data_IF_917515461740
#
_entry.id   IF_917515461740
#
_cell.length_a   1.000
_cell.length_b   1.000
_cell.length_c   1.000
_cell.angle_alpha   90.00
_cell.angle_beta   90.00
_cell.angle_gamma   90.00
#
_symmetry.space_group_name_H-M   'P 1'
#
loop_
_entity.id
_entity.type
_entity.pdbx_description
1 polymer ?
#
# COMPACT_ATOMS: atom_id res chain seq x y z
N UNK A 1 2.71 -14.40 -21.40
CA UNK A 1 2.31 -13.95 -20.30
C UNK A 1 3.88 -13.37 -19.60
N UNK A 2 5.16 -13.84 -20.11
CA UNK A 2 6.67 -13.09 -20.63
C UNK A 2 6.95 -12.33 -21.13
N UNK A 3 6.37 -11.88 -21.70
CA UNK A 3 6.58 -10.95 -22.97
C UNK A 3 5.94 -9.64 -22.58
N UNK A 4 4.43 -9.76 -21.59
CA UNK A 4 3.87 -8.60 -21.41
C UNK A 4 4.38 -8.18 -20.03
N UNK A 5 4.86 -8.94 -18.74
CA UNK A 5 5.69 -8.75 -17.71
C UNK A 5 7.11 -8.04 -18.03
N UNK A 6 8.05 -8.24 -19.05
CA UNK A 6 8.92 -7.61 -19.52
C UNK A 6 8.92 -6.41 -19.92
N UNK A 7 7.43 -5.92 -20.85
CA UNK A 7 6.75 -4.67 -21.54
C UNK A 7 6.56 -3.80 -19.77
N UNK A 8 5.64 -4.75 -19.34
CA UNK A 8 5.26 -3.70 -18.16
C UNK A 8 6.35 -2.91 -17.34
N UNK A 9 7.46 -4.04 -17.10
CA UNK A 9 8.63 -3.60 -16.69
C UNK A 9 9.35 -2.50 -16.76
N UNK A 10 9.67 -2.65 -18.45
CA UNK A 10 9.98 -1.55 -18.92
C UNK A 10 9.54 0.24 -19.23
N UNK A 11 8.05 -0.31 -18.14
CA UNK A 11 7.50 1.12 -18.65
C UNK A 11 7.25 1.20 -17.27
N UNK A 12 7.51 0.08 -16.23
CA UNK A 12 8.10 0.74 -14.86
C UNK A 12 9.20 1.83 -14.35
N UNK A 13 10.43 0.69 -15.37
CA UNK A 13 11.34 1.40 -15.13
C UNK A 13 11.70 2.78 -16.09
N UNK A 14 10.92 3.26 -16.63
CA UNK A 14 11.01 4.28 -17.84
C UNK A 14 9.70 5.42 -17.55
N UNK A 15 8.90 5.17 -16.37
CA UNK A 15 7.87 6.17 -16.25
C UNK A 15 8.37 6.99 -14.99
N UNK A 16 8.17 8.34 -15.57
CA UNK A 16 8.20 9.87 -14.36
C UNK A 16 7.67 9.36 -12.84
N UNK A 17 6.29 8.83 -13.33
CA UNK A 17 5.23 8.75 -11.81
C UNK A 17 5.84 7.82 -10.96
N UNK A 18 7.08 6.61 -11.73
CA UNK A 18 7.73 5.82 -10.24
C UNK A 18 8.73 6.53 -9.73
N UNK A 19 9.37 7.54 -10.26
CA UNK A 19 10.64 8.06 -9.87
C UNK A 19 9.68 9.06 -8.99
N UNK A 20 8.65 10.04 -9.17
CA UNK A 20 8.40 11.21 -8.56
C UNK A 20 7.77 9.87 -6.87
N UNK A 21 6.94 9.33 -7.29
CA UNK A 21 6.53 8.34 -5.73
C UNK A 21 7.84 8.00 -5.30
N UNK A 22 8.71 7.45 -5.60
CA UNK A 22 10.05 6.68 -4.55
C UNK A 22 10.49 8.08 -4.14
N UNK A 23 11.13 9.14 -4.78
CA UNK A 23 11.35 10.51 -4.10
C UNK A 23 10.34 11.14 -3.08
N UNK A 24 9.25 10.57 -3.57
CA UNK A 24 8.04 11.68 -2.53
C UNK A 24 8.45 10.91 -1.37
N UNK A 25 8.18 8.89 -1.34
CA UNK A 25 8.74 8.43 -0.25
C UNK A 25 9.35 8.28 0.57
N UNK A 26 10.48 8.70 0.20
CA UNK A 26 11.99 8.59 0.79
C UNK A 26 12.18 10.28 0.97
N UNK A 27 11.49 11.41 0.70
CA UNK A 27 11.27 12.41 1.20
C UNK A 27 10.06 12.36 2.76
N UNK A 28 9.10 11.66 2.57
CA UNK A 28 8.28 11.41 3.90
C UNK A 28 9.08 10.78 4.81
N UNK A 29 9.90 9.62 4.37
CA UNK A 29 10.51 9.18 5.22
C UNK A 29 11.63 9.67 6.00
N UNK A 30 12.76 10.46 5.47
CA UNK A 30 13.46 11.71 6.18
C UNK A 30 12.59 12.79 7.11
N UNK A 31 11.88 13.01 6.39
CA UNK A 31 10.77 14.10 7.22
C UNK A 31 10.44 13.27 8.93
N UNK A 32 9.74 12.12 8.85
CA UNK A 32 9.55 11.47 10.05
C UNK A 32 10.54 11.28 10.73
N UNK A 33 11.19 10.89 10.23
CA UNK A 33 12.80 10.54 11.27
C UNK A 33 13.01 11.67 11.74
N UNK A 34 13.33 12.94 11.12
CA UNK A 34 13.91 13.92 11.92
C UNK A 34 12.64 14.34 12.56
N UNK A 35 11.54 14.12 12.71
CA UNK A 35 10.06 14.55 13.30
C UNK A 35 10.21 13.71 14.46
N UNK A 36 10.66 12.38 14.52
CA UNK A 36 10.42 11.62 15.35
C UNK A 36 12.02 12.06 16.40
N UNK A 37 13.24 12.05 15.97
CA UNK A 37 14.38 12.65 16.56
C UNK A 37 14.40 14.13 17.43
N UNK A 38 13.27 15.01 16.71
CA UNK A 38 13.08 16.40 17.42
C UNK A 38 12.01 16.10 18.51
N UNK A 39 11.08 15.22 18.27
CA UNK A 39 10.05 14.77 19.40
C UNK A 39 10.78 13.83 20.60
N UNK A 40 11.95 13.04 20.22
CA UNK A 40 12.84 12.48 21.40
C UNK A 40 13.72 13.05 22.14
N UNK A 41 13.82 14.59 21.43
CA UNK A 41 14.67 15.46 21.89
C UNK A 41 14.52 16.11 23.03
N UNK A 42 12.76 16.48 22.47
CA UNK A 42 11.96 17.28 23.68
C UNK A 42 11.39 16.84 24.48
N UNK A 43 11.31 15.13 24.20
CA UNK A 43 10.86 14.04 25.07
C UNK A 43 11.29 13.19 25.88
N UNK A 44 13.12 12.93 25.91
CA UNK A 44 13.72 12.16 26.53
C UNK A 44 13.08 10.94 27.40
N UNK A 45 11.84 10.98 28.15
CA UNK A 45 11.04 10.06 28.80
C UNK A 45 10.76 8.41 27.91
N UNK A 46 10.52 9.16 26.46
CA UNK A 46 9.82 8.33 25.41
C UNK A 46 10.46 7.50 24.76
N UNK A 47 12.28 7.57 25.53
CA UNK A 47 12.86 6.93 24.73
C UNK A 47 13.20 7.24 23.73
N UNK A 48 14.99 6.54 23.26
CA UNK A 48 15.44 6.46 21.55
C UNK A 48 14.33 6.16 20.64
N UNK A 49 14.50 6.70 19.75
CA UNK A 49 13.51 6.52 18.19
C UNK A 49 14.31 4.96 18.15
N UNK A 50 13.67 4.21 17.62
CA UNK A 50 14.57 3.06 17.18
C UNK A 50 14.27 2.90 15.63
N UNK A 51 15.29 2.92 15.59
CA UNK A 51 15.51 3.04 13.62
C UNK A 51 14.71 1.73 12.74
N UNK A 52 14.05 0.95 13.50
CA UNK A 52 13.12 0.32 13.11
C UNK A 52 11.61 0.77 12.93
N UNK A 53 12.08 1.21 14.21
CA UNK A 53 9.86 1.48 14.46
C UNK A 53 9.93 3.05 12.90
N UNK A 54 10.98 3.20 13.16
CA UNK A 54 10.73 4.50 12.25
C UNK A 54 10.18 4.02 10.95
N UNK A 55 11.00 3.05 10.35
CA UNK A 55 10.83 2.82 8.95
C UNK A 55 9.36 2.08 8.63
N UNK A 56 9.03 1.77 9.75
CA UNK A 56 7.39 0.39 10.24
C UNK A 56 6.51 1.79 10.55
N UNK A 57 6.01 3.06 11.36
CA UNK A 57 5.48 3.65 11.56
C UNK A 57 4.42 4.42 10.89
N UNK A 58 4.96 4.50 9.13
CA UNK A 58 4.09 5.15 8.16
C UNK A 58 3.79 4.43 7.47
N UNK A 59 3.36 3.60 7.45
CA UNK A 59 2.75 2.51 6.29
C UNK A 59 1.75 3.32 6.06
N UNK A 60 0.63 3.79 6.37
CA UNK A 60 -0.56 4.92 5.93
C UNK A 60 -0.41 5.64 4.79
N UNK A 61 0.53 6.67 4.86
CA UNK A 61 0.95 7.62 3.60
C UNK A 61 1.86 7.12 2.28
N UNK A 62 2.57 5.91 2.98
CA UNK A 62 2.94 4.99 1.52
C UNK A 62 2.01 4.59 1.10
N UNK A 63 0.95 3.90 1.61
CA UNK A 63 0.24 3.16 0.81
C UNK A 63 -0.91 4.04 0.19
N UNK A 64 -0.72 4.98 0.73
CA UNK A 64 -1.56 5.80 0.11
C UNK A 64 -1.05 6.48 -1.57
N UNK A 65 0.10 7.11 -1.59
CA UNK A 65 1.14 7.24 -2.49
C UNK A 65 1.55 6.18 -3.19
N UNK A 66 1.25 4.88 -3.11
CA UNK A 66 1.15 3.32 -3.81
C UNK A 66 -0.06 3.36 -4.29
N UNK A 67 -1.22 3.89 -4.09
CA UNK A 67 -2.40 3.33 -4.64
C UNK A 67 -2.45 4.72 -5.71
N UNK A 68 -2.18 5.84 -5.21
CA UNK A 68 -2.24 6.87 -6.03
C UNK A 68 -1.06 6.70 -7.50
N UNK A 69 -0.31 6.12 -6.81
CA UNK A 69 0.63 5.85 -8.37
C UNK A 69 0.08 4.13 -9.12
N UNK A 70 -0.51 3.80 -8.46
CA UNK A 70 -1.35 2.36 -9.55
C UNK A 70 -2.63 3.26 -10.25
N UNK A 71 -3.26 4.28 -9.91
CA UNK A 71 -4.03 4.84 -10.91
C UNK A 71 -3.38 6.04 -11.73
N UNK A 72 -2.35 6.17 -11.50
CA UNK A 72 -0.91 6.77 -12.55
C UNK A 72 -0.71 5.86 -13.53
N UNK A 73 -0.13 4.59 -13.25
CA UNK A 73 0.54 3.72 -13.78
C UNK A 73 -0.84 3.06 -14.63
N UNK A 74 -2.04 2.71 -14.07
CA UNK A 74 -2.94 2.26 -14.83
C UNK A 74 -3.47 3.01 -16.09
N UNK A 75 -4.14 4.47 -15.63
CA UNK A 75 -4.33 5.28 -16.66
C UNK A 75 -3.75 5.65 -17.91
N UNK A 76 -2.34 5.80 -17.81
CA UNK A 76 -1.43 5.81 -18.07
C UNK A 76 -1.50 4.58 -19.73
N UNK A 77 -1.95 3.30 -19.53
CA UNK A 77 -2.36 1.91 -20.47
C UNK A 77 -3.04 2.56 -21.21
N UNK A 78 -4.63 3.21 -20.23
CA UNK A 78 -5.76 3.36 -20.92
C UNK A 78 -5.59 4.45 -22.14
N UNK A 79 -5.06 5.70 -21.41
CA UNK A 79 -4.62 6.77 -22.30
C UNK A 79 -4.02 6.97 -23.41
N UNK A 80 -3.14 5.83 -23.10
CA UNK A 80 -1.79 5.82 -24.67
C UNK A 80 -2.48 4.67 -25.52
N UNK A 81 -3.66 4.02 -25.33
CA UNK A 81 -4.18 2.81 -26.56
C UNK A 81 -2.88 1.79 -26.55
N UNK A 82 -2.91 1.60 -25.26
CA UNK A 82 -1.78 -0.10 -25.07
C UNK A 82 -2.70 -0.48 -25.25
N UNK A 83 -4.00 -0.73 -23.84
CA UNK A 83 -5.36 -2.11 -23.79
C UNK A 83 -5.40 -2.35 -25.29
N UNK A 84 -6.25 -1.11 -26.09
CA UNK A 84 -5.94 -1.54 -27.26
C UNK A 84 -5.71 -2.42 -28.09
N UNK A 85 -4.44 -1.54 -28.32
CA UNK A 85 -3.34 -2.60 -29.20
C UNK A 85 -2.88 -4.23 -28.71
N UNK A 86 -2.81 -4.35 -27.28
CA UNK A 86 -2.94 -5.47 -26.72
C UNK A 86 -3.96 -6.62 -26.50
N UNK A 87 -5.42 -6.06 -26.06
CA UNK A 87 -6.32 -6.87 -25.91
C UNK A 87 -6.42 -7.80 -27.40
N UNK A 88 -6.47 -7.51 -28.25
CA UNK A 88 -6.61 -8.45 -29.49
C UNK A 88 -5.53 -9.93 -29.71
N UNK A 89 -4.20 -8.93 -28.94
CA UNK A 89 -3.20 -10.25 -29.16
C UNK A 89 -3.08 -11.23 -27.95
N UNK A 90 -3.92 -10.75 -26.71
CA UNK A 90 -4.16 -11.29 -25.78
C UNK A 90 -5.34 -12.38 -25.70
N UNK A 91 -5.22 -13.59 -25.85
CA UNK A 91 -6.45 -14.44 -25.54
C UNK A 91 -7.55 -14.18 -24.34
N UNK A 92 -7.11 -13.41 -23.12
CA UNK A 92 -7.44 -13.50 -21.74
C UNK A 92 -7.11 -12.39 -20.98
N UNK A 93 -8.07 -11.36 -21.15
CA UNK A 93 -7.67 -9.83 -19.78
C UNK A 93 -7.48 -10.11 -19.04
N UNK A 94 -7.46 -11.27 -18.52
CA UNK A 94 -6.97 -11.24 -16.37
C UNK A 94 -5.39 -11.22 -17.13
N UNK A 95 -4.84 -11.85 -17.58
CA UNK A 95 -3.24 -11.85 -18.04
C UNK A 95 -2.74 -10.30 -18.21
N UNK A 96 -3.30 -9.63 -18.64
CA UNK A 96 -3.23 -8.20 -18.29
C UNK A 96 -2.85 -7.72 -16.79
N UNK A 97 -3.93 -7.83 -16.25
CA UNK A 97 -4.34 -7.86 -14.75
C UNK A 97 -3.28 -8.53 -13.90
N UNK A 98 -2.88 -9.54 -14.10
CA UNK A 98 -2.04 -10.33 -13.23
C UNK A 98 -0.64 -10.08 -13.85
N UNK A 99 -0.36 -9.57 -15.10
CA UNK A 99 1.03 -8.50 -15.03
C UNK A 99 1.23 -7.22 -14.36
N UNK A 100 0.19 -6.32 -14.29
CA UNK A 100 0.00 -5.57 -13.98
C UNK A 100 0.17 -5.78 -12.19
N UNK A 101 -0.25 -6.89 -12.03
CA UNK A 101 0.15 -7.23 -10.44
C UNK A 101 1.38 -7.43 -9.80
N UNK A 102 1.92 -8.21 -10.61
CA UNK A 102 3.40 -8.28 -10.47
C UNK A 102 4.30 -7.44 -11.00
N UNK A 103 4.02 -6.43 -11.35
CA UNK A 103 4.93 -5.17 -11.73
C UNK A 103 4.49 -4.04 -10.20
N UNK A 104 3.91 -3.89 -9.85
CA UNK A 104 3.27 -3.57 -8.57
C UNK A 104 3.66 -4.08 -7.27
N UNK A 105 4.12 -5.23 -7.44
CA UNK A 105 4.92 -6.16 -6.76
C UNK A 105 6.51 -5.74 -6.41
N UNK A 106 6.68 -5.94 -8.04
CA UNK A 106 8.52 -5.24 -7.56
C UNK A 106 8.01 -3.93 -7.54
N UNK A 107 7.45 -2.80 -7.56
CA UNK A 107 7.18 -1.37 -7.12
C UNK A 107 7.38 -1.08 -5.81
N UNK A 108 6.67 -1.79 -5.32
CA UNK A 108 6.86 -2.20 -3.59
C UNK A 108 8.32 -2.70 -2.96
N UNK A 109 8.89 -3.63 -3.78
CA UNK A 109 9.19 -4.17 -3.21
C UNK A 109 10.97 -3.05 -3.42
N UNK A 110 11.35 -2.13 -4.53
CA UNK A 110 11.79 -0.90 -4.97
C UNK A 110 11.58 -0.01 -3.88
N UNK A 111 10.16 -0.03 -3.48
CA UNK A 111 9.84 1.10 -2.70
C UNK A 111 10.26 1.14 -1.38
N UNK A 112 10.58 -0.36 -0.83
CA UNK A 112 11.15 -0.96 0.37
C UNK A 112 12.19 -1.11 0.27
N UNK A 113 13.25 -0.57 -0.60
CA UNK A 113 14.79 -0.45 -0.89
C UNK A 113 14.72 0.78 -0.40
N UNK A 114 14.08 2.13 -1.12
CA UNK A 114 14.33 3.54 -1.25
C UNK A 114 13.56 3.41 0.06
N UNK A 115 13.19 3.29 1.19
CA UNK A 115 12.80 3.28 2.23
C UNK A 115 13.87 3.10 3.25
N UNK A 116 13.86 2.03 3.27
CA UNK A 116 15.35 1.52 3.88
C UNK A 116 16.50 2.04 3.58
N UNK A 117 16.47 2.52 2.23
CA UNK A 117 17.82 3.84 2.35
C UNK A 117 17.87 5.18 3.01
N UNK A 118 16.80 5.87 2.39
CA UNK A 118 15.79 6.81 3.18
C UNK A 118 16.17 7.11 4.55
N UNK A 119 15.61 5.95 5.27
CA UNK A 119 15.69 5.97 6.75
C UNK A 119 16.92 5.43 7.59
N UNK A 120 17.76 5.03 6.25
CA UNK A 120 19.39 4.72 6.99
C UNK A 120 20.07 6.27 6.68
N UNK A 121 20.04 7.38 5.97
CA UNK A 121 20.49 8.45 5.54
C UNK A 121 20.03 9.19 6.91
N UNK A 122 18.87 9.35 7.11
CA UNK A 122 18.18 10.26 7.79
C UNK A 122 18.57 9.79 9.20
N UNK A 123 18.48 8.60 9.77
CA UNK A 123 18.92 8.18 11.02
C UNK A 123 20.28 8.76 11.24
N UNK A 124 21.36 8.02 10.34
CA UNK A 124 22.55 8.95 10.06
C UNK A 124 22.64 10.30 10.88
N UNK A 125 21.97 10.90 10.48
CA UNK A 125 21.41 12.58 10.15
C UNK A 125 21.14 13.07 11.74
N UNK A 126 20.11 12.14 11.57
CA UNK A 126 19.28 13.03 12.78
C UNK A 126 19.28 12.57 14.19
N UNK A 127 20.06 11.01 14.58
CA UNK A 127 19.85 10.01 15.75
C UNK A 127 21.21 9.49 16.01
N UNK A 128 21.49 10.16 17.04
CA UNK A 128 23.08 9.51 17.92
C UNK A 128 23.20 8.37 18.30
N UNK A 129 22.18 7.40 18.16
CA UNK A 129 22.29 5.99 18.35
C UNK A 129 21.20 5.18 17.24
N UNK A 130 21.61 4.27 16.04
CA UNK A 130 20.67 3.43 15.52
C UNK A 130 20.38 2.26 16.56
N UNK A 131 19.15 1.75 16.66
CA UNK A 131 19.10 0.72 17.63
C UNK A 131 18.25 0.16 16.56
N UNK A 132 18.81 -1.06 15.84
CA UNK A 132 18.63 -2.06 14.96
C UNK A 132 17.29 -3.21 16.07
N UNK A 133 15.95 -2.62 15.27
CA UNK A 133 15.16 -4.22 16.00
C UNK A 133 15.16 -5.34 15.29
N UNK A 134 14.15 -6.36 16.31
CA UNK A 134 13.91 -7.83 15.75
C UNK A 134 13.87 -7.87 14.37
N UNK A 135 15.03 -8.52 12.99
CA UNK A 135 14.72 -8.80 11.89
C UNK A 135 13.56 -9.53 11.30
N UNK A 136 13.33 -10.46 12.61
CA UNK A 136 11.91 -10.94 12.24
C UNK A 136 10.78 -10.13 11.96
N UNK A 137 10.50 -9.23 13.14
CA UNK A 137 9.65 -8.71 13.36
C UNK A 137 9.07 -7.49 11.94
N UNK A 138 10.26 -7.22 11.51
CA UNK A 138 10.39 -6.02 9.84
C UNK A 138 10.22 -7.05 8.76
N UNK A 139 10.72 -8.73 8.81
CA UNK A 139 10.49 -9.17 7.41
C UNK A 139 8.45 -9.52 8.05
N UNK A 140 7.73 -10.19 8.89
CA UNK A 140 6.77 -9.87 9.44
C UNK A 140 6.11 -8.56 8.50
N UNK A 141 6.05 -7.72 9.27
CA UNK A 141 5.73 -6.56 8.08
C UNK A 141 6.05 -5.77 6.55
N UNK A 142 6.86 -6.28 6.28
CA UNK A 142 7.16 -6.16 4.99
C UNK A 142 6.89 -7.31 4.21
N UNK A 143 6.42 -8.32 4.71
CA UNK A 143 5.71 -9.74 4.11
C UNK A 143 3.92 -9.14 4.36
N UNK A 144 3.49 -8.69 5.30
CA UNK A 144 1.50 -8.38 5.46
C UNK A 144 1.55 -7.08 4.76
N UNK A 145 2.73 -5.79 4.82
CA UNK A 145 2.28 -5.06 4.08
C UNK A 145 2.72 -4.91 2.52
N UNK A 146 3.15 -5.96 1.98
CA UNK A 146 3.15 -6.29 0.74
C UNK A 146 1.86 -7.25 -0.17
N UNK A 147 1.26 -7.58 0.63
CA UNK A 147 -0.44 -7.79 0.56
C UNK A 147 -0.67 -6.55 0.29
N UNK A 148 -1.11 -5.85 1.48
CA UNK A 148 -2.03 -4.60 1.61
C UNK A 148 -1.65 -3.62 0.36
N UNK A 149 -0.52 -3.33 0.23
CA UNK A 149 -0.18 -2.92 -1.27
C UNK A 149 -0.46 -3.16 -2.79
N UNK A 150 -0.62 -4.42 -2.45
CA UNK A 150 -1.72 -5.44 -3.51
C UNK A 150 -3.28 -5.40 -3.81
N UNK A 151 -3.72 -5.21 -2.59
CA UNK A 151 -4.89 -4.94 -2.58
C UNK A 151 -4.77 -3.61 -3.09
N UNK A 152 -4.75 -2.50 -2.84
CA UNK A 152 -4.90 -1.07 -2.76
C UNK A 152 -4.74 -1.11 -4.33
N UNK A 153 -3.42 -1.15 -4.53
CA UNK A 153 -2.93 -1.70 -6.32
C UNK A 153 -4.37 -2.44 -7.04
N UNK A 154 -4.94 -3.54 -6.74
CA UNK A 154 -6.31 -4.22 -7.56
C UNK A 154 -7.02 -3.09 -7.03
N UNK A 155 -7.33 -2.17 -6.01
CA UNK A 155 -8.52 -0.97 -5.54
C UNK A 155 -8.70 0.11 -6.58
N UNK A 156 -6.81 0.35 -6.63
CA UNK A 156 -6.74 1.56 -7.84
C UNK A 156 -6.75 1.33 -9.28
N UNK A 157 -6.35 -0.02 -9.48
CA UNK A 157 -7.18 -0.43 -10.83
C UNK A 157 -8.36 -0.68 -11.50
N UNK A 158 -9.33 -1.29 -10.30
CA UNK A 158 -10.50 -1.20 -10.45
C UNK A 158 -11.14 -0.33 -10.77
N UNK A 159 -10.96 0.85 -9.78
CA UNK A 159 -11.62 2.11 -10.18
C UNK A 159 -11.37 3.01 -11.07
N UNK A 160 -9.75 2.79 -11.61
CA UNK A 160 -9.19 3.41 -12.85
C UNK A 160 -10.33 2.75 -14.37
N UNK A 161 -10.52 1.74 -14.07
CA UNK A 161 -11.12 0.84 -14.86
C UNK A 161 -12.58 1.08 -15.11
N UNK A 162 -13.32 1.48 -13.85
CA UNK A 162 -14.87 2.02 -13.96
C UNK A 162 -14.94 3.29 -14.42
N UNK A 163 -14.33 4.10 -13.78
CA UNK A 163 -14.36 5.22 -13.93
C UNK A 163 -13.84 6.24 -15.13
N UNK A 164 -12.84 5.81 -15.93
CA UNK A 164 -11.94 6.01 -17.31
C UNK A 164 -11.34 7.58 -17.21
N UNK A 165 -12.02 8.29 -15.60
CA UNK A 165 -11.22 9.70 -15.75
C UNK A 165 -10.63 9.74 -14.98
N UNK A 166 -9.22 10.25 -14.94
CA UNK A 166 -8.05 10.01 -14.52
C UNK A 166 -7.96 10.96 -12.85
N UNK A 167 -8.67 12.20 -12.94
CA UNK A 167 -8.86 13.17 -11.73
C UNK A 167 -9.94 12.64 -10.61
N UNK A 168 -10.91 12.18 -11.59
CA UNK A 168 -11.71 11.37 -10.64
C UNK A 168 -11.36 9.93 -9.76
N UNK A 169 -10.44 9.11 -10.93
CA UNK A 169 -10.10 7.73 -9.89
C UNK A 169 -8.84 8.00 -9.25
N UNK A 170 -8.21 9.18 -8.92
CA UNK A 170 -7.49 9.85 -8.14
C UNK A 170 -8.10 9.86 -6.83
N UNK A 171 -9.07 10.67 -7.24
CA UNK A 171 -9.84 11.52 -6.08
C UNK A 171 -10.21 10.41 -4.88
N UNK A 172 -11.37 9.07 -6.06
CA UNK A 172 -11.82 8.24 -5.48
C UNK A 172 -11.18 7.42 -4.78
N UNK A 173 -9.65 6.89 -5.09
CA UNK A 173 -8.27 5.84 -4.44
C UNK A 173 -8.14 6.57 -3.42
N UNK A 174 -8.10 8.18 -3.14
CA UNK A 174 -7.53 8.95 -2.15
C UNK A 174 -8.72 8.72 -0.70
N UNK A 175 -10.00 8.84 -1.78
CA UNK A 175 -10.97 8.81 -0.22
C UNK A 175 -11.08 7.52 0.19
N UNK A 176 -10.43 6.75 -0.51
CA UNK A 176 -10.41 5.20 0.07
C UNK A 176 -9.26 4.97 0.71
N UNK A 177 -8.34 5.51 0.36
CA UNK A 177 -6.90 4.73 1.30
C UNK A 177 -6.69 5.71 2.33
N UNK A 178 -7.04 7.05 2.33
CA UNK A 178 -6.88 8.43 3.04
C UNK A 178 -7.51 8.43 4.52
N UNK A 179 -7.98 7.00 4.94
CA UNK A 179 -8.40 6.81 5.87
C UNK A 179 -10.10 7.77 6.15
N UNK A 180 -10.54 8.17 5.15
CA UNK A 180 -12.19 8.22 5.28
C UNK A 180 -12.77 7.38 5.43
N UNK A 181 -12.52 5.95 4.92
CA UNK A 181 -13.23 4.73 5.17
C UNK A 181 -12.79 4.75 6.74
N UNK A 182 -11.90 5.02 7.37
CA UNK A 182 -11.42 5.00 8.69
C UNK A 182 -11.98 5.26 9.58
N UNK A 183 -12.98 6.15 9.51
CA UNK A 183 -14.26 7.32 10.08
C UNK A 183 -15.94 6.18 9.98
N UNK A 184 -15.46 5.51 8.72
CA UNK A 184 -17.12 4.94 8.18
C UNK A 184 -16.74 3.21 9.07
N UNK A 185 -15.95 2.71 9.18
CA UNK A 185 -15.80 1.56 10.16
C UNK A 185 -15.68 1.56 11.86
N UNK A 186 -15.44 1.94 12.21
CA UNK A 186 -15.82 2.21 13.76
C UNK A 186 -17.00 2.78 14.21
N UNK A 187 -17.71 3.90 13.29
CA UNK A 187 -19.24 3.93 13.36
C UNK A 187 -19.76 2.35 12.84
N UNK A 188 -19.60 2.11 11.74
CA UNK A 188 -20.21 0.66 11.42
C UNK A 188 -19.82 -0.38 12.38
N UNK A 189 -19.25 -0.53 13.25
CA UNK A 189 -18.30 -1.59 14.40
C UNK A 189 -19.36 -0.77 15.16
N UNK A 190 -19.72 0.08 15.97
CA UNK A 190 -20.09 0.74 16.65
C UNK A 190 -21.60 0.50 16.85
N UNK A 191 -22.32 0.44 15.86
CA UNK A 191 -23.62 0.18 15.51
C UNK A 191 -23.74 -1.16 15.45
N UNK A 192 -23.07 -2.01 14.96
CA UNK A 192 -23.28 -3.72 14.75
C UNK A 192 -22.78 -4.38 15.93
N UNK A 193 -22.26 -3.22 16.73
CA UNK A 193 -22.07 -4.18 18.48
C UNK A 193 -23.24 -3.70 19.38
N UNK A 194 -24.03 -2.76 18.95
CA UNK A 194 -25.21 -2.21 19.58
C UNK A 194 -26.54 -3.15 19.21
N UNK A 195 -26.28 -3.51 17.95
CA UNK A 195 -27.38 -4.27 17.29
C UNK A 195 -27.35 -5.93 17.76
N UNK A 196 -26.26 -6.54 17.85
CA UNK A 196 -25.55 -7.93 17.96
C UNK A 196 -25.33 -8.22 18.99
N UNK A 197 -25.17 -7.37 19.91
CA UNK A 197 -24.92 -7.74 21.42
C UNK A 197 -23.34 -7.76 22.35
N UNK A 198 -22.71 -8.06 20.62
CA UNK A 198 -21.17 -8.92 20.33
C UNK A 198 -19.93 -7.53 20.62
N UNK A 199 -19.60 -7.94 21.71
CA UNK A 199 -18.61 -6.69 22.03
C UNK A 199 -17.20 -6.96 21.39
N UNK A 200 -16.95 -8.20 21.25
CA UNK A 200 -15.83 -8.64 20.34
C UNK A 200 -15.79 -8.55 18.73
N UNK A 201 -16.84 -8.15 18.29
CA UNK A 201 -16.63 -7.61 17.17
C UNK A 201 -15.44 -6.30 16.63
N UNK A 202 -14.78 -7.32 15.29
CA UNK A 202 -13.47 -6.36 15.06
C UNK A 202 -13.84 -6.22 13.59
N UNK A 203 -14.93 -4.96 13.28
CA UNK A 203 -14.97 -4.77 11.21
C UNK A 203 -13.52 -4.08 11.10
N UNK A 204 -13.16 -2.86 11.75
CA UNK A 204 -12.31 -1.69 11.34
C UNK A 204 -11.22 -2.65 11.18
N UNK A 205 -10.62 -4.05 11.58
CA UNK A 205 -9.69 -4.34 10.86
C UNK A 205 -9.75 -4.75 9.15
N UNK A 206 -10.83 -4.83 8.96
CA UNK A 206 -10.93 -5.15 6.96
C UNK A 206 -10.88 -3.63 6.45
N UNK A 207 -10.10 -2.37 7.34
CA UNK A 207 -10.42 -1.80 6.64
C UNK A 207 -8.72 -1.19 5.99
N UNK A 208 -8.66 -1.02 4.88
CA UNK A 208 -7.20 -1.08 4.39
C UNK A 208 -6.03 -0.32 5.19
N UNK A 209 -6.33 0.62 5.31
CA UNK A 209 -5.74 1.67 6.23
C UNK A 209 -5.80 1.77 7.96
N UNK A 210 -6.51 1.44 8.05
CA UNK A 210 -6.82 0.81 9.69
C UNK A 210 -6.14 -0.29 9.60
N UNK A 211 -6.06 -1.58 9.01
CA UNK A 211 -5.17 -2.90 8.59
C UNK A 211 -4.08 -2.37 9.03
N UNK A 212 -3.00 -1.90 7.99
CA UNK A 212 -1.93 -1.47 7.84
C UNK A 212 -1.24 -0.66 9.06
N UNK A 213 -2.11 0.27 9.75
CA UNK A 213 -1.95 1.19 10.71
C UNK A 213 -1.69 -0.27 11.95
N UNK A 214 -2.72 -0.86 12.09
CA UNK A 214 -2.92 -1.98 13.26
C UNK A 214 -1.84 -2.97 12.56
N UNK A 215 -1.25 -3.52 11.74
CA UNK A 215 -0.46 -4.47 11.80
C UNK A 215 1.17 -3.65 11.82
N UNK A 216 1.42 -2.29 11.91
CA UNK A 216 2.40 -1.64 12.41
C UNK A 216 2.33 -1.72 13.87
N UNK A 217 1.63 -1.28 14.31
CA UNK A 217 1.39 -1.06 15.80
C UNK A 217 1.77 -2.14 16.41
N UNK A 218 0.93 -3.67 15.72
CA UNK A 218 0.94 -4.62 16.30
C UNK A 218 2.15 -5.65 16.70
N UNK A 219 3.08 -5.69 15.59
CA UNK A 219 4.53 -5.79 15.28
C UNK A 219 5.09 -5.41 16.37
N UNK A 220 4.88 -4.69 16.79
CA UNK A 220 5.89 -3.74 17.85
C UNK A 220 5.41 -4.27 19.30
N UNK A 221 4.27 -3.87 19.79
CA UNK A 221 3.30 -3.94 20.65
C UNK A 221 3.31 -5.51 21.04
N UNK A 222 3.24 -6.44 20.05
CA UNK A 222 2.59 -7.73 20.56
C UNK A 222 1.29 -7.77 20.37
N UNK A 223 0.03 -6.88 20.81
CA UNK A 223 -1.63 -6.83 20.58
C UNK A 223 -1.83 -7.95 20.12
N UNK A 224 -1.78 -8.27 18.82
CA UNK A 224 -2.39 -9.46 18.16
C UNK A 224 -1.78 -10.52 17.61
N UNK A 225 -2.26 -11.73 17.83
CA UNK A 225 -1.54 -13.14 16.95
C UNK A 225 -1.43 -12.85 15.86
N UNK A 226 0.00 -13.34 15.82
CA UNK A 226 0.51 -13.30 14.71
C UNK A 226 -0.15 -13.96 13.18
N UNK A 227 -0.96 -14.96 13.16
CA UNK A 227 -2.22 -15.41 12.64
C UNK A 227 -2.95 -14.32 12.31
N UNK A 228 -3.85 -13.77 12.78
CA UNK A 228 -4.28 -12.10 12.06
C UNK A 228 -4.20 -11.14 11.13
N UNK A 229 -2.23 -11.16 11.71
CA UNK A 229 -1.91 -9.81 11.34
C UNK A 229 -1.73 -10.49 9.53
N UNK A 230 -0.87 -11.68 9.69
CA UNK A 230 -0.63 -12.45 8.50
C UNK A 230 -2.03 -12.65 7.34
N UNK A 231 -3.03 -13.53 7.97
CA UNK A 231 -3.99 -13.72 7.21
C UNK A 231 -4.81 -12.73 6.46
N UNK A 232 -5.28 -11.85 7.61
CA UNK A 232 -6.17 -10.68 6.88
C UNK A 232 -6.00 -10.02 6.14
N UNK A 233 -4.11 -9.54 5.63
CA UNK A 233 -3.90 -8.55 4.61
C UNK A 233 -4.23 -9.64 3.69
N UNK A 234 -3.77 -11.18 3.32
CA UNK A 234 -3.78 -12.07 2.42
C UNK A 234 -5.24 -12.09 1.65
N UNK A 235 -6.01 -12.09 3.10
CA UNK A 235 -7.40 -12.23 2.22
C UNK A 235 -7.96 -10.69 2.22
N UNK A 236 -8.11 -9.86 2.21
CA UNK A 236 -7.98 -8.31 1.78
C UNK A 236 -7.82 -8.38 0.15
N UNK A 237 -6.54 -8.92 0.01
CA UNK A 237 -5.49 -8.75 -1.08
C UNK A 237 -6.60 -9.81 -2.01
N UNK A 238 -6.39 -11.00 -1.98
CA UNK A 238 -7.40 -12.00 -2.89
C UNK A 238 -9.03 -11.12 -2.68
N UNK A 239 -9.79 -10.95 -1.99
CA UNK A 239 -10.50 -10.61 -2.20
C UNK A 239 -11.10 -9.00 -2.78
N UNK A 240 -9.75 -8.00 -3.30
CA UNK A 240 -9.67 -7.23 -4.04
C UNK A 240 -9.45 -7.45 -5.71
N UNK A 241 -8.28 -8.46 -5.49
CA UNK A 241 -7.56 -8.92 -6.54
C UNK A 241 -8.75 -9.87 -7.55
N UNK A 242 -9.81 -10.29 -6.64
CA UNK A 242 -11.00 -10.86 -7.41
C UNK A 242 -11.87 -10.03 -8.15
N UNK A 243 -12.14 -9.40 -7.34
CA UNK A 243 -13.38 -8.20 -7.88
C UNK A 243 -12.63 -7.19 -8.99
N UNK A 244 -11.53 -6.58 -9.33
CA UNK A 244 -10.61 -5.71 -10.47
C UNK A 244 -10.45 -7.37 -11.51
N UNK A 245 -10.15 -8.59 -11.31
CA UNK A 245 -10.46 -9.51 -12.55
C UNK A 245 -11.59 -9.45 -13.10
N UNK A 246 -12.46 -9.40 -12.22
CA UNK A 246 -14.38 -9.57 -12.79
C UNK A 246 -14.62 -8.50 -13.05
N UNK A 247 -13.92 -7.03 -12.74
CA UNK A 247 -14.28 -5.74 -13.49
C UNK A 247 -13.59 -5.79 -14.75
N UNK A 248 -12.30 -6.21 -15.31
CA UNK A 248 -11.77 -5.98 -15.80
C UNK A 248 -12.29 -7.13 -17.20
N UNK A 249 -12.60 -8.19 -17.02
CA UNK A 249 -13.47 -9.33 -17.79
C UNK A 249 -14.73 -9.07 -18.56
N UNK A 250 -15.44 -8.49 -17.67
CA UNK A 250 -17.00 -7.61 -17.78
C UNK A 250 -16.83 -6.35 -18.61
N UNK A 251 -15.84 -6.02 -18.69
CA UNK A 251 -15.76 -4.13 -19.02
C UNK A 251 -15.08 -4.60 -20.71
N UNK A 252 -16.21 -4.01 -21.62
CA UNK A 252 -15.65 -4.04 -23.11
C UNK A 252 -14.42 -2.53 -23.13
N UNK A 253 -13.50 -3.15 -23.67
CA UNK A 253 -12.04 -2.13 -23.77
C UNK A 253 -12.41 -1.17 -25.17
N UNK A 254 -13.74 -0.41 -25.69
CA UNK A 254 -14.04 -0.05 -26.50
C UNK A 254 -12.94 1.38 -26.55
#
# INVERSE_FOLDING_TARGET
MMNLIRYQLYRLLRSYSTYFTMLAIMGLNVMLVSMNAAFAYEFPEHGTVSYFNTFIFDTGAFLMLFGLWSVVFTTGEISNGFIKQIVPLVNNKVKIFLSNLVVCGIMYLLTCVVTFIGTTIASFIFVDGIKLGSMVDYGVVVFTEFFLHLAVASIGMTITYLIKNFFASIAAVFAVVSGMTSVIFPGLEYILKQITGDKDLCICSWCISLSSTQVSYSVVDYKLPLTEIIVLPIILFVLYSVIAGITIIKRDVK
#
